data_IF_294373259870
#
_entry.id   IF_294373259870
#
_cell.length_a   1.000
_cell.length_b   1.000
_cell.length_c   1.000
_cell.angle_alpha   90.00
_cell.angle_beta   90.00
_cell.angle_gamma   90.00
#
_symmetry.space_group_name_H-M   'P 1'
#
loop_
_entity.id
_entity.type
_entity.pdbx_description
1 polymer ?
2 non-polymer ?
3 non-polymer ?
4 non-polymer ?
5 water ?
#
# COMPACT_ATOMS: atom_id res chain seq x y z
N UNK A 29 -10.95 -28.14 8.47
CA UNK A 29 -10.40 -27.27 9.50
C UNK A 29 -9.96 -25.91 8.94
N UNK A 30 -10.84 -24.93 9.09
CA UNK A 30 -10.60 -23.55 8.69
C UNK A 30 -9.73 -22.86 9.76
N UNK A 31 -8.70 -22.10 9.35
CA UNK A 31 -7.90 -21.36 10.34
C UNK A 31 -8.69 -20.20 10.94
N UNK A 32 -8.28 -19.75 12.13
CA UNK A 32 -8.90 -18.59 12.77
C UNK A 32 -8.85 -17.42 11.82
N UNK A 33 -9.93 -16.66 11.76
CA UNK A 33 -9.89 -15.40 11.04
C UNK A 33 -10.73 -14.36 11.79
N UNK A 34 -10.38 -13.06 11.64
CA UNK A 34 -11.14 -12.01 12.30
C UNK A 34 -12.57 -11.96 11.81
N UNK A 35 -13.49 -11.76 12.75
CA UNK A 35 -14.92 -11.74 12.47
C UNK A 35 -15.52 -10.33 12.53
N UNK A 36 -14.79 -9.40 13.14
CA UNK A 36 -15.21 -8.01 13.22
C UNK A 36 -13.94 -7.17 13.24
N UNK A 37 -14.07 -5.86 13.05
CA UNK A 37 -12.89 -5.01 12.87
C UNK A 37 -11.95 -5.04 14.10
N UNK A 38 -12.50 -5.14 15.30
CA UNK A 38 -11.65 -5.12 16.49
C UNK A 38 -10.85 -6.42 16.61
N UNK A 39 -11.27 -7.49 15.91
CA UNK A 39 -10.48 -8.72 15.99
C UNK A 39 -9.09 -8.57 15.36
N UNK A 40 -8.87 -7.52 14.56
CA UNK A 40 -7.55 -7.27 14.02
C UNK A 40 -6.53 -6.96 15.13
N UNK A 41 -7.02 -6.64 16.34
CA UNK A 41 -6.15 -6.49 17.50
C UNK A 41 -5.34 -7.79 17.74
N UNK A 42 -5.90 -8.93 17.34
CA UNK A 42 -5.27 -10.21 17.68
C UNK A 42 -4.31 -10.71 16.62
N UNK A 43 -4.24 -10.02 15.50
CA UNK A 43 -3.33 -10.50 14.46
C UNK A 43 -2.43 -9.38 13.99
N UNK A 44 -2.87 -8.13 14.16
CA UNK A 44 -2.08 -6.98 13.73
C UNK A 44 -0.71 -6.96 14.44
N UNK A 45 -0.69 -7.29 15.73
CA UNK A 45 0.57 -7.39 16.47
C UNK A 45 1.40 -8.65 16.19
N UNK A 46 0.86 -9.64 15.47
CA UNK A 46 1.66 -10.85 15.24
C UNK A 46 2.69 -10.54 14.16
N UNK A 47 3.62 -9.63 14.47
CA UNK A 47 4.65 -9.25 13.54
C UNK A 47 5.73 -10.32 13.48
N UNK A 48 6.06 -10.75 12.26
CA UNK A 48 7.08 -11.74 12.05
C UNK A 48 8.47 -11.12 12.16
N UNK A 53 14.82 -3.51 14.16
CA UNK A 53 15.06 -4.81 13.51
C UNK A 53 15.26 -4.64 12.01
N UNK A 54 16.39 -4.05 11.63
CA UNK A 54 16.63 -3.71 10.23
C UNK A 54 17.48 -4.75 9.49
N UNK A 55 17.21 -4.93 8.20
CA UNK A 55 18.00 -5.85 7.38
C UNK A 55 19.40 -5.29 7.18
N UNK A 56 20.37 -6.17 7.05
CA UNK A 56 21.78 -5.79 6.96
C UNK A 56 22.06 -4.65 5.97
N UNK A 57 21.33 -4.63 4.86
CA UNK A 57 21.60 -3.64 3.82
C UNK A 57 20.78 -2.35 3.96
N UNK A 58 20.06 -2.21 5.06
CA UNK A 58 19.26 -1.00 5.32
C UNK A 58 20.15 0.21 5.49
N UNK A 59 19.76 1.35 4.89
CA UNK A 59 20.55 2.58 4.96
C UNK A 59 20.75 3.09 6.39
N UNK A 60 19.87 2.72 7.30
CA UNK A 60 20.02 3.16 8.67
C UNK A 60 20.58 2.06 9.57
N UNK A 61 21.08 0.98 8.98
CA UNK A 61 21.49 -0.21 9.75
C UNK A 61 22.50 0.13 10.85
N UNK A 62 23.39 1.07 10.54
CA UNK A 62 24.42 1.49 11.50
C UNK A 62 24.08 2.83 12.15
N UNK A 63 22.83 3.26 12.04
CA UNK A 63 22.45 4.57 12.57
C UNK A 63 21.66 4.40 13.86
N UNK A 64 22.35 4.53 14.99
CA UNK A 64 21.74 4.33 16.30
C UNK A 64 20.53 5.24 16.53
N UNK A 65 20.65 6.50 16.14
CA UNK A 65 19.56 7.45 16.33
C UNK A 65 18.31 7.07 15.49
N UNK A 66 18.52 6.72 14.23
CA UNK A 66 17.40 6.31 13.39
C UNK A 66 16.77 5.03 13.95
N UNK A 67 17.61 4.12 14.44
CA UNK A 67 17.16 2.89 15.08
C UNK A 67 16.23 3.19 16.24
N UNK A 68 16.61 4.20 17.01
CA UNK A 68 15.85 4.63 18.17
C UNK A 68 14.48 5.19 17.74
N UNK A 69 14.49 5.99 16.70
CA UNK A 69 13.28 6.56 16.13
C UNK A 69 12.33 5.47 15.62
N UNK A 70 12.90 4.43 15.00
CA UNK A 70 12.11 3.33 14.48
C UNK A 70 11.47 2.53 15.62
N UNK A 71 12.18 2.41 16.73
CA UNK A 71 11.64 1.75 17.91
C UNK A 71 10.42 2.52 18.44
N UNK A 72 10.55 3.85 18.46
CA UNK A 72 9.44 4.74 18.80
C UNK A 72 8.21 4.44 17.93
N UNK A 73 8.39 4.41 16.61
CA UNK A 73 7.23 4.17 15.73
C UNK A 73 6.66 2.76 15.93
N UNK A 74 7.53 1.76 16.10
CA UNK A 74 7.07 0.39 16.24
C UNK A 74 6.24 0.24 17.51
N UNK A 75 6.67 0.91 18.59
CA UNK A 75 5.91 0.88 19.84
C UNK A 75 4.53 1.54 19.74
N UNK A 76 4.43 2.65 19.02
CA UNK A 76 3.13 3.30 18.79
C UNK A 76 2.17 2.27 18.18
N UNK A 77 2.65 1.54 17.17
CA UNK A 77 1.78 0.57 16.50
C UNK A 77 1.43 -0.60 17.39
N UNK A 78 2.41 -1.11 18.13
CA UNK A 78 2.17 -2.25 19.01
C UNK A 78 1.16 -1.91 20.10
N UNK A 79 1.18 -0.67 20.57
CA UNK A 79 0.30 -0.28 21.67
C UNK A 79 -1.09 0.14 21.19
N UNK A 80 -1.22 0.39 19.89
CA UNK A 80 -2.50 0.76 19.32
C UNK A 80 -3.56 -0.35 19.46
N UNK A 81 -4.78 0.03 19.82
CA UNK A 81 -5.91 -0.91 19.78
C UNK A 81 -7.03 -0.33 18.99
N UNK A 82 -7.78 -1.19 18.29
CA UNK A 82 -8.90 -0.67 17.53
C UNK A 82 -9.82 0.21 18.39
N UNK A 83 -10.18 1.37 17.86
CA UNK A 83 -11.01 2.33 18.57
C UNK A 83 -10.19 3.55 19.01
N UNK A 84 -8.88 3.34 19.16
CA UNK A 84 -7.97 4.44 19.49
C UNK A 84 -7.89 5.45 18.34
N UNK A 85 -7.76 6.74 18.66
CA UNK A 85 -7.24 7.65 17.63
C UNK A 85 -5.81 7.24 17.32
N UNK A 86 -5.39 7.33 16.05
CA UNK A 86 -4.02 6.95 15.75
C UNK A 86 -3.10 8.03 16.29
N UNK A 87 -2.10 7.65 17.11
CA UNK A 87 -1.23 8.66 17.74
C UNK A 87 -0.63 9.63 16.74
N UNK A 88 -0.72 10.92 17.04
CA UNK A 88 -0.17 11.91 16.14
C UNK A 88 1.31 12.06 16.47
N UNK A 89 2.08 12.30 15.42
CA UNK A 89 3.53 12.28 15.51
C UNK A 89 4.06 13.65 15.15
N UNK A 90 5.02 14.16 15.92
CA UNK A 90 5.73 15.35 15.48
C UNK A 90 6.94 14.93 14.64
N UNK A 91 6.85 15.08 13.34
CA UNK A 91 7.96 14.68 12.48
C UNK A 91 9.08 15.70 12.58
N UNK A 92 10.31 15.22 12.48
CA UNK A 92 11.51 16.08 12.56
C UNK A 92 11.72 16.86 11.27
N UNK A 93 12.54 17.91 11.32
CA UNK A 93 12.85 18.69 10.12
C UNK A 93 13.44 17.82 9.02
N UNK A 94 14.29 16.88 9.43
CA UNK A 94 14.94 15.95 8.53
C UNK A 94 13.92 15.02 7.84
N UNK A 95 12.95 14.53 8.61
CA UNK A 95 11.90 13.66 8.06
C UNK A 95 11.03 14.41 7.07
N UNK A 96 10.69 15.65 7.42
CA UNK A 96 9.84 16.45 6.55
C UNK A 96 10.55 16.80 5.25
N UNK A 97 11.85 17.06 5.34
CA UNK A 97 12.65 17.32 4.15
C UNK A 97 12.69 16.10 3.22
N UNK A 98 12.82 14.90 3.79
CA UNK A 98 12.86 13.67 3.01
C UNK A 98 11.54 13.49 2.27
N UNK A 99 10.44 13.70 3.00
CA UNK A 99 9.10 13.63 2.42
C UNK A 99 8.94 14.67 1.29
N UNK A 100 9.41 15.89 1.54
CA UNK A 100 9.28 16.96 0.57
C UNK A 100 10.01 16.67 -0.73
N UNK A 101 11.19 16.09 -0.60
CA UNK A 101 12.00 15.73 -1.76
C UNK A 101 11.26 14.73 -2.64
N UNK A 102 10.75 13.68 -2.00
CA UNK A 102 10.00 12.62 -2.69
C UNK A 102 8.70 13.15 -3.32
N UNK A 103 7.99 13.96 -2.54
CA UNK A 103 6.70 14.53 -2.91
C UNK A 103 6.85 15.42 -4.14
N UNK A 104 7.87 16.27 -4.12
CA UNK A 104 8.07 17.21 -5.22
C UNK A 104 8.34 16.52 -6.55
N UNK A 105 9.22 15.53 -6.52
CA UNK A 105 9.58 14.83 -7.74
C UNK A 105 8.44 13.99 -8.28
N UNK A 106 7.76 13.26 -7.39
CA UNK A 106 6.66 12.42 -7.84
C UNK A 106 5.52 13.24 -8.41
N UNK A 107 5.22 14.40 -7.82
CA UNK A 107 4.10 15.19 -8.32
C UNK A 107 4.32 15.72 -9.75
N UNK A 108 5.59 15.91 -10.12
CA UNK A 108 5.88 16.25 -11.49
C UNK A 108 5.46 15.16 -12.48
N UNK A 109 5.67 13.90 -12.10
CA UNK A 109 5.26 12.73 -12.88
C UNK A 109 3.77 12.31 -12.91
N UNK A 110 3.04 12.53 -11.83
CA UNK A 110 1.67 11.99 -11.72
C UNK A 110 0.73 12.40 -12.88
N UNK A 111 0.74 13.67 -13.30
CA UNK A 111 -0.18 14.01 -14.41
C UNK A 111 -0.02 13.15 -15.67
N UNK A 112 1.20 12.77 -16.00
CA UNK A 112 1.40 12.01 -17.23
C UNK A 112 1.48 10.49 -17.00
N UNK A 113 1.45 10.06 -15.74
CA UNK A 113 1.63 8.63 -15.45
C UNK A 113 0.47 7.96 -14.69
N UNK A 114 -0.15 8.69 -13.77
CA UNK A 114 -1.14 8.09 -12.87
C UNK A 114 -2.51 7.93 -13.51
N UNK A 115 -3.26 6.91 -13.08
CA UNK A 115 -4.64 6.75 -13.55
C UNK A 115 -5.55 7.91 -13.10
N UNK A 116 -6.70 8.02 -13.76
CA UNK A 116 -7.56 9.18 -13.55
C UNK A 116 -8.09 9.23 -12.13
N UNK A 117 -8.34 8.07 -11.53
CA UNK A 117 -8.87 7.99 -10.18
C UNK A 117 -7.85 8.51 -9.17
N UNK A 118 -6.58 8.21 -9.40
CA UNK A 118 -5.52 8.73 -8.55
C UNK A 118 -5.49 10.26 -8.64
N UNK A 119 -5.50 10.77 -9.86
CA UNK A 119 -5.40 12.22 -10.08
C UNK A 119 -6.62 12.97 -9.56
N UNK A 120 -7.78 12.31 -9.54
CA UNK A 120 -8.98 12.92 -9.00
C UNK A 120 -8.90 13.08 -7.49
N UNK A 121 -8.32 12.09 -6.81
CA UNK A 121 -8.34 12.10 -5.35
C UNK A 121 -7.16 12.80 -4.69
N UNK A 122 -6.02 12.86 -5.36
CA UNK A 122 -4.86 13.52 -4.76
C UNK A 122 -5.13 14.97 -4.29
N UNK A 123 -5.83 15.81 -5.09
CA UNK A 123 -6.12 17.18 -4.63
C UNK A 123 -7.06 17.26 -3.43
N UNK A 124 -7.94 16.28 -3.28
CA UNK A 124 -8.80 16.25 -2.10
C UNK A 124 -7.92 16.09 -0.85
N UNK A 125 -6.86 15.30 -0.97
CA UNK A 125 -5.94 15.07 0.15
C UNK A 125 -5.10 16.30 0.49
N UNK A 126 -4.73 17.07 -0.52
CA UNK A 126 -4.06 18.33 -0.27
C UNK A 126 -4.99 19.25 0.50
N UNK A 127 -6.26 19.23 0.13
CA UNK A 127 -7.21 20.14 0.77
C UNK A 127 -7.56 19.71 2.18
N UNK A 128 -7.85 18.44 2.38
CA UNK A 128 -8.45 18.01 3.65
C UNK A 128 -7.48 17.36 4.64
N UNK A 129 -6.31 16.90 4.17
CA UNK A 129 -5.39 16.15 5.03
C UNK A 129 -4.00 16.75 5.09
N UNK A 130 -3.81 17.94 4.51
CA UNK A 130 -2.54 18.63 4.64
C UNK A 130 -1.37 18.06 3.86
N UNK A 131 -1.64 17.45 2.71
CA UNK A 131 -0.55 17.03 1.82
C UNK A 131 0.13 18.27 1.25
N UNK A 132 1.36 18.51 1.67
CA UNK A 132 2.16 19.63 1.19
C UNK A 132 3.62 19.22 1.21
N UNK A 133 4.47 19.89 0.44
CA UNK A 133 5.90 19.59 0.49
C UNK A 133 6.51 19.75 1.88
N UNK A 134 5.98 20.66 2.70
CA UNK A 134 6.57 20.93 4.01
C UNK A 134 5.75 20.40 5.17
N UNK A 135 4.89 19.43 4.89
CA UNK A 135 4.07 18.85 5.93
C UNK A 135 3.79 17.39 5.63
N UNK A 136 4.15 16.50 6.56
CA UNK A 136 3.75 15.09 6.45
C UNK A 136 2.36 14.92 7.08
N UNK A 137 1.39 14.41 6.30
CA UNK A 137 0.03 14.17 6.80
C UNK A 137 0.03 13.22 7.98
N UNK A 138 -0.89 13.43 8.93
CA UNK A 138 -1.10 12.51 10.04
C UNK A 138 -2.03 11.37 9.64
N UNK A 139 -1.67 10.14 10.04
CA UNK A 139 -2.48 8.97 9.70
C UNK A 139 -3.90 9.10 10.24
N UNK A 140 -4.08 9.71 11.42
CA UNK A 140 -5.45 9.84 11.93
C UNK A 140 -6.31 10.69 10.98
N UNK A 141 -5.76 11.80 10.47
CA UNK A 141 -6.51 12.65 9.55
C UNK A 141 -6.85 11.90 8.26
N UNK A 142 -5.88 11.17 7.72
CA UNK A 142 -6.10 10.42 6.48
C UNK A 142 -7.14 9.33 6.72
N UNK A 143 -7.05 8.68 7.87
CA UNK A 143 -8.05 7.67 8.21
C UNK A 143 -9.46 8.25 8.26
N UNK A 144 -9.63 9.41 8.89
CA UNK A 144 -10.97 10.01 8.95
C UNK A 144 -11.49 10.39 7.56
N UNK A 145 -10.59 10.84 6.70
CA UNK A 145 -10.96 11.18 5.33
C UNK A 145 -11.45 9.94 4.60
N UNK A 146 -10.69 8.85 4.69
CA UNK A 146 -11.06 7.60 4.00
C UNK A 146 -12.36 7.03 4.54
N UNK A 147 -12.57 7.12 5.85
CA UNK A 147 -13.78 6.59 6.46
C UNK A 147 -15.01 7.24 5.81
N UNK A 148 -14.94 8.56 5.62
CA UNK A 148 -16.02 9.31 5.01
C UNK A 148 -16.22 8.94 3.53
N UNK A 149 -15.13 8.75 2.80
CA UNK A 149 -15.19 8.53 1.36
C UNK A 149 -15.62 7.12 0.97
N UNK A 150 -15.02 6.11 1.61
CA UNK A 150 -15.22 4.72 1.18
C UNK A 150 -15.35 3.75 2.36
N UNK A 151 -15.28 4.26 3.57
CA UNK A 151 -15.34 3.37 4.71
C UNK A 151 -14.00 2.73 5.02
N UNK A 152 -12.96 3.04 4.23
CA UNK A 152 -11.62 2.54 4.59
C UNK A 152 -11.09 3.28 5.80
N UNK A 153 -10.21 2.61 6.53
CA UNK A 153 -9.55 3.22 7.67
C UNK A 153 -8.13 2.72 7.72
N UNK A 154 -7.33 3.38 8.54
CA UNK A 154 -5.92 3.06 8.68
C UNK A 154 -5.65 2.43 10.04
N UNK A 155 -4.76 1.44 10.07
CA UNK A 155 -4.25 0.90 11.32
C UNK A 155 -2.74 0.99 11.26
N UNK A 156 -2.07 1.66 12.23
CA UNK A 156 -0.61 1.65 12.17
C UNK A 156 -0.06 0.24 12.44
N UNK A 157 0.96 -0.16 11.70
CA UNK A 157 1.49 -1.50 11.86
C UNK A 157 2.99 -1.43 12.16
N UNK A 158 3.43 -2.27 13.10
CA UNK A 158 4.82 -2.22 13.54
C UNK A 158 5.76 -2.61 12.40
N UNK A 159 5.47 -3.73 11.75
CA UNK A 159 6.25 -4.21 10.63
C UNK A 159 5.51 -5.32 9.89
N UNK A 160 6.26 -6.20 9.23
CA UNK A 160 5.70 -7.23 8.35
C UNK A 160 4.79 -8.23 9.07
N UNK A 161 3.61 -8.46 8.49
CA UNK A 161 2.68 -9.48 8.97
C UNK A 161 2.64 -10.63 7.96
N UNK A 162 2.16 -11.79 8.38
CA UNK A 162 1.89 -12.85 7.39
C UNK A 162 0.93 -12.31 6.34
N UNK A 163 0.99 -12.85 5.12
CA UNK A 163 0.03 -12.42 4.12
C UNK A 163 -1.43 -12.65 4.55
N UNK A 164 -1.67 -13.73 5.31
CA UNK A 164 -3.01 -13.97 5.82
C UNK A 164 -3.49 -12.80 6.68
N UNK A 165 -2.64 -12.37 7.61
CA UNK A 165 -3.04 -11.32 8.54
C UNK A 165 -3.16 -9.97 7.84
N UNK A 166 -2.23 -9.66 6.93
CA UNK A 166 -2.29 -8.41 6.19
C UNK A 166 -3.57 -8.34 5.34
N UNK A 167 -3.84 -9.39 4.56
CA UNK A 167 -5.03 -9.35 3.73
C UNK A 167 -6.30 -9.35 4.57
N UNK A 168 -6.27 -9.97 5.76
CA UNK A 168 -7.50 -10.01 6.55
C UNK A 168 -7.96 -8.59 6.94
N UNK A 169 -7.03 -7.64 7.10
CA UNK A 169 -7.45 -6.28 7.37
C UNK A 169 -8.35 -5.72 6.26
N UNK A 170 -8.00 -6.03 5.02
CA UNK A 170 -8.76 -5.50 3.89
C UNK A 170 -10.22 -5.92 3.94
N UNK A 171 -10.50 -7.09 4.53
CA UNK A 171 -11.89 -7.58 4.62
C UNK A 171 -12.77 -6.60 5.38
N UNK A 172 -12.17 -5.82 6.29
CA UNK A 172 -12.91 -4.82 7.06
C UNK A 172 -12.56 -3.43 6.63
N UNK A 173 -12.03 -3.33 5.41
CA UNK A 173 -11.59 -2.05 4.84
C UNK A 173 -10.60 -1.36 5.76
N UNK A 174 -9.69 -2.17 6.31
CA UNK A 174 -8.59 -1.65 7.11
C UNK A 174 -7.28 -1.84 6.37
N UNK A 175 -6.53 -0.74 6.23
CA UNK A 175 -5.22 -0.83 5.58
C UNK A 175 -4.16 -0.70 6.66
N UNK A 176 -3.34 -1.75 6.81
CA UNK A 176 -2.24 -1.72 7.78
C UNK A 176 -1.15 -0.89 7.16
N UNK A 177 -0.74 0.14 7.89
CA UNK A 177 0.01 1.24 7.33
C UNK A 177 1.27 1.56 8.16
N UNK A 178 2.43 1.71 7.52
CA UNK A 178 3.63 2.13 8.27
C UNK A 178 3.57 3.64 8.57
N UNK A 179 4.15 4.04 9.70
CA UNK A 179 4.09 5.42 10.15
C UNK A 179 5.44 6.14 10.12
N UNK A 180 6.51 5.35 10.06
CA UNK A 180 7.88 5.89 10.02
C UNK A 180 8.26 6.40 8.63
N UNK A 181 9.32 7.20 8.59
CA UNK A 181 9.88 7.74 7.36
C UNK A 181 11.20 7.04 7.03
N UNK A 182 11.43 6.85 5.72
CA UNK A 182 12.70 6.29 5.24
C UNK A 182 13.87 7.13 5.70
N UNK A 183 15.04 6.51 5.72
CA UNK A 183 16.26 7.17 6.13
C UNK A 183 16.63 8.30 5.17
N UNK A 184 17.11 9.41 5.71
CA UNK A 184 17.29 10.60 4.88
C UNK A 184 18.48 10.51 3.92
N UNK A 185 19.35 9.53 4.10
CA UNK A 185 20.50 9.35 3.22
C UNK A 185 20.10 8.99 1.79
N UNK A 186 18.95 8.34 1.64
CA UNK A 186 18.47 7.94 0.32
C UNK A 186 16.96 8.15 0.22
N UNK A 187 16.56 9.39 -0.09
CA UNK A 187 15.14 9.74 -0.18
C UNK A 187 14.41 9.02 -1.29
N UNK A 188 15.11 8.79 -2.39
CA UNK A 188 14.52 8.16 -3.56
C UNK A 188 14.29 6.66 -3.51
N UNK A 189 15.12 5.91 -2.80
CA UNK A 189 14.89 4.47 -2.75
C UNK A 189 14.69 3.98 -1.33
N UNK A 190 13.72 3.10 -1.16
CA UNK A 190 13.46 2.44 0.12
C UNK A 190 13.22 0.94 -0.14
N UNK A 191 13.89 0.08 0.64
CA UNK A 191 13.77 -1.38 0.48
C UNK A 191 12.48 -1.93 1.10
N UNK A 192 11.81 -1.08 1.87
CA UNK A 192 10.62 -1.48 2.60
C UNK A 192 9.55 -0.43 2.41
N UNK A 193 8.31 -0.73 2.82
CA UNK A 193 7.30 0.33 2.82
C UNK A 193 7.62 1.34 3.93
N UNK A 194 7.49 2.63 3.64
CA UNK A 194 7.48 3.63 4.69
C UNK A 194 6.24 4.48 4.54
N UNK A 195 6.13 5.56 5.30
CA UNK A 195 4.83 6.22 5.33
C UNK A 195 4.71 7.10 4.06
N UNK A 196 5.83 7.44 3.43
CA UNK A 196 5.75 8.13 2.15
C UNK A 196 5.05 7.27 1.10
N UNK A 197 5.47 6.00 1.04
CA UNK A 197 4.82 5.00 0.17
C UNK A 197 3.34 4.85 0.51
N UNK A 198 3.00 4.76 1.79
CA UNK A 198 1.59 4.62 2.14
C UNK A 198 0.75 5.83 1.70
N UNK A 199 1.24 7.02 2.00
CA UNK A 199 0.43 8.22 1.84
C UNK A 199 0.32 8.67 0.40
N UNK A 200 1.41 8.50 -0.34
CA UNK A 200 1.44 8.89 -1.75
C UNK A 200 1.07 7.76 -2.68
N UNK A 201 1.37 6.52 -2.30
CA UNK A 201 1.11 5.40 -3.19
C UNK A 201 -0.26 4.79 -3.00
N UNK A 202 -0.62 4.50 -1.74
CA UNK A 202 -1.85 3.77 -1.44
C UNK A 202 -3.10 4.62 -1.21
N UNK A 203 -2.97 5.64 -0.39
CA UNK A 203 -4.15 6.34 0.08
C UNK A 203 -5.07 6.96 -1.01
N UNK A 204 -4.49 7.58 -2.07
CA UNK A 204 -5.42 8.22 -3.01
C UNK A 204 -6.34 7.23 -3.72
N UNK A 205 -5.92 5.98 -3.86
CA UNK A 205 -6.80 5.00 -4.47
C UNK A 205 -7.77 4.35 -3.47
N UNK A 206 -7.38 4.25 -2.20
CA UNK A 206 -8.35 3.76 -1.22
C UNK A 206 -9.55 4.71 -1.08
N UNK A 207 -9.40 5.93 -1.56
CA UNK A 207 -10.46 6.93 -1.49
C UNK A 207 -11.45 6.79 -2.67
N UNK A 208 -11.16 5.84 -3.57
CA UNK A 208 -12.01 5.59 -4.74
C UNK A 208 -12.91 4.37 -4.52
N UNK A 209 -14.24 4.57 -4.55
CA UNK A 209 -15.18 3.46 -4.27
C UNK A 209 -14.90 2.17 -5.06
N UNK A 210 -14.67 2.25 -6.37
CA UNK A 210 -14.43 1.02 -7.13
C UNK A 210 -13.18 0.26 -6.70
N UNK A 211 -12.12 1.00 -6.41
CA UNK A 211 -10.87 0.42 -5.93
C UNK A 211 -11.02 -0.15 -4.51
N UNK A 212 -11.72 0.59 -3.64
CA UNK A 212 -11.97 0.13 -2.27
C UNK A 212 -12.73 -1.19 -2.28
N UNK A 213 -13.71 -1.31 -3.18
CA UNK A 213 -14.48 -2.56 -3.28
C UNK A 213 -13.58 -3.70 -3.77
N UNK A 214 -12.77 -3.41 -4.79
CA UNK A 214 -11.81 -4.37 -5.32
C UNK A 214 -10.88 -4.88 -4.21
N UNK A 215 -10.33 -3.94 -3.44
CA UNK A 215 -9.41 -4.29 -2.39
C UNK A 215 -10.09 -5.08 -1.29
N UNK A 216 -11.28 -4.66 -0.89
CA UNK A 216 -11.97 -5.36 0.18
C UNK A 216 -12.24 -6.81 -0.22
N UNK A 217 -12.56 -7.02 -1.50
CA UNK A 217 -12.93 -8.38 -1.91
C UNK A 217 -11.72 -9.33 -1.95
N UNK A 218 -10.51 -8.78 -2.09
CA UNK A 218 -9.33 -9.61 -1.91
C UNK A 218 -9.26 -10.07 -0.46
N UNK A 219 -9.49 -9.15 0.48
CA UNK A 219 -9.49 -9.49 1.90
C UNK A 219 -10.58 -10.50 2.25
N UNK A 220 -11.78 -10.30 1.72
CA UNK A 220 -12.90 -11.18 2.04
C UNK A 220 -12.62 -12.60 1.54
N UNK A 221 -12.09 -12.70 0.32
CA UNK A 221 -11.74 -13.99 -0.26
C UNK A 221 -10.70 -14.71 0.59
N UNK A 222 -9.84 -13.95 1.27
CA UNK A 222 -8.74 -14.56 2.01
C UNK A 222 -9.17 -15.14 3.34
N UNK A 223 -10.28 -14.65 3.89
CA UNK A 223 -10.63 -15.02 5.26
C UNK A 223 -10.85 -16.53 5.42
N UNK A 224 -10.05 -17.17 6.25
CA UNK A 224 -10.17 -18.61 6.48
C UNK A 224 -9.84 -19.45 5.27
N UNK A 225 -9.15 -18.86 4.29
CA UNK A 225 -8.82 -19.62 3.09
C UNK A 225 -7.59 -20.49 3.32
N UNK A 226 -7.37 -21.44 2.42
CA UNK A 226 -6.19 -22.28 2.54
C UNK A 226 -4.90 -21.47 2.40
N UNK A 227 -3.82 -22.02 2.94
CA UNK A 227 -2.50 -21.40 2.77
C UNK A 227 -2.21 -21.15 1.30
N UNK A 228 -2.51 -22.14 0.46
CA UNK A 228 -2.32 -22.06 -0.98
C UNK A 228 -3.08 -20.87 -1.56
N UNK A 229 -4.36 -20.77 -1.21
CA UNK A 229 -5.22 -19.69 -1.73
C UNK A 229 -4.76 -18.32 -1.25
N UNK A 230 -4.38 -18.23 0.01
CA UNK A 230 -3.87 -16.97 0.54
C UNK A 230 -2.66 -16.48 -0.26
N UNK A 231 -1.73 -17.39 -0.58
CA UNK A 231 -0.55 -16.99 -1.33
C UNK A 231 -0.90 -16.49 -2.74
N UNK A 232 -1.85 -17.16 -3.38
CA UNK A 232 -2.27 -16.74 -4.71
C UNK A 232 -2.98 -15.40 -4.68
N UNK A 233 -3.80 -15.18 -3.66
CA UNK A 233 -4.46 -13.87 -3.49
C UNK A 233 -3.42 -12.77 -3.21
N UNK A 234 -2.42 -13.11 -2.42
CA UNK A 234 -1.34 -12.16 -2.12
C UNK A 234 -0.61 -11.73 -3.39
N UNK A 235 -0.34 -12.68 -4.27
CA UNK A 235 0.37 -12.36 -5.52
C UNK A 235 -0.52 -11.51 -6.45
N UNK A 236 -1.82 -11.80 -6.48
CA UNK A 236 -2.74 -10.99 -7.27
C UNK A 236 -2.81 -9.57 -6.72
N UNK A 237 -2.85 -9.46 -5.39
CA UNK A 237 -2.79 -8.16 -4.72
C UNK A 237 -1.52 -7.39 -5.14
N UNK A 238 -0.38 -8.09 -5.11
CA UNK A 238 0.90 -7.48 -5.43
C UNK A 238 0.88 -6.87 -6.82
N UNK A 239 0.33 -7.61 -7.79
CA UNK A 239 0.39 -7.18 -9.19
C UNK A 239 -0.82 -6.33 -9.62
N UNK A 240 -1.60 -5.90 -8.65
CA UNK A 240 -2.65 -4.93 -8.90
C UNK A 240 -2.43 -3.75 -7.94
N UNK A 241 -2.80 -3.93 -6.66
CA UNK A 241 -2.67 -2.89 -5.67
C UNK A 241 -1.25 -2.30 -5.57
N UNK A 242 -0.21 -3.13 -5.66
CA UNK A 242 1.13 -2.58 -5.47
C UNK A 242 1.82 -2.23 -6.81
N UNK A 243 1.63 -3.02 -7.88
CA UNK A 243 2.37 -2.77 -9.12
C UNK A 243 1.52 -2.80 -10.38
N UNK A 244 0.22 -2.60 -10.22
CA UNK A 244 -0.70 -2.65 -11.33
C UNK A 244 -0.62 -1.48 -12.34
N UNK A 245 -0.89 -1.81 -13.60
CA UNK A 245 -1.14 -0.83 -14.65
C UNK A 245 -2.58 -0.97 -15.08
N UNK A 246 -3.18 0.09 -15.61
CA UNK A 246 -4.50 -0.08 -16.20
C UNK A 246 -4.58 0.63 -17.55
N UNK A 247 -5.58 0.26 -18.35
CA UNK A 247 -5.79 0.92 -19.63
C UNK A 247 -6.95 1.90 -19.53
N UNK A 248 -6.71 3.14 -19.90
CA UNK A 248 -7.73 4.18 -19.81
C UNK A 248 -7.67 5.04 -21.04
N UNK A 249 -8.80 5.14 -21.74
CA UNK A 249 -8.90 5.88 -22.99
C UNK A 249 -7.77 5.48 -23.94
N UNK A 250 -7.46 4.18 -23.97
CA UNK A 250 -6.46 3.64 -24.87
C UNK A 250 -5.01 3.84 -24.44
N UNK A 251 -4.81 4.46 -23.28
CA UNK A 251 -3.46 4.66 -22.77
C UNK A 251 -3.16 3.72 -21.61
N UNK A 252 -1.89 3.41 -21.41
CA UNK A 252 -1.48 2.70 -20.19
C UNK A 252 -1.23 3.70 -19.07
N UNK A 253 -1.85 3.45 -17.91
CA UNK A 253 -1.67 4.33 -16.75
C UNK A 253 -1.25 3.48 -15.54
N UNK A 254 -0.74 4.13 -14.51
CA UNK A 254 -0.27 3.43 -13.30
C UNK A 254 -1.30 3.53 -12.19
N UNK A 255 -1.58 2.42 -11.50
CA UNK A 255 -2.34 2.51 -10.26
C UNK A 255 -1.66 1.78 -9.08
N UNK A 256 -0.59 1.04 -9.35
CA UNK A 256 0.10 0.33 -8.27
C UNK A 256 0.84 1.27 -7.33
N UNK A 257 0.63 1.09 -6.01
CA UNK A 257 1.21 1.98 -5.01
C UNK A 257 2.74 1.96 -4.98
N UNK A 258 3.32 0.80 -5.26
CA UNK A 258 4.78 0.66 -5.27
C UNK A 258 5.40 1.42 -6.42
N UNK A 259 4.65 1.52 -7.52
CA UNK A 259 5.07 2.36 -8.66
C UNK A 259 4.86 3.84 -8.35
N UNK A 260 3.71 4.16 -7.78
CA UNK A 260 3.36 5.56 -7.52
C UNK A 260 4.27 6.23 -6.48
N UNK A 261 5.04 5.45 -5.71
CA UNK A 261 5.96 6.05 -4.75
C UNK A 261 7.43 5.82 -5.11
N UNK A 262 7.68 5.29 -6.32
CA UNK A 262 9.06 5.07 -6.77
C UNK A 262 9.32 5.87 -8.05
N UNK A 263 10.11 6.94 -7.93
CA UNK A 263 10.33 7.83 -9.06
C UNK A 263 10.88 7.11 -10.26
N UNK A 264 11.84 6.20 -10.03
CA UNK A 264 12.50 5.53 -11.14
C UNK A 264 11.61 4.47 -11.77
N UNK A 265 10.89 3.68 -10.97
CA UNK A 265 10.12 2.60 -11.58
C UNK A 265 8.83 3.11 -12.18
N UNK A 266 8.30 4.22 -11.65
CA UNK A 266 7.11 4.86 -12.22
C UNK A 266 7.37 5.22 -13.67
N UNK A 267 8.53 5.85 -13.92
CA UNK A 267 8.96 6.18 -15.28
C UNK A 267 9.21 4.92 -16.11
N UNK A 268 9.93 3.96 -15.56
CA UNK A 268 10.24 2.73 -16.25
C UNK A 268 8.98 1.98 -16.71
N UNK A 269 7.98 1.91 -15.83
CA UNK A 269 6.78 1.13 -16.12
C UNK A 269 6.04 1.58 -17.38
N UNK A 270 6.11 2.88 -17.69
CA UNK A 270 5.40 3.37 -18.87
C UNK A 270 6.36 3.67 -20.01
N UNK A 271 7.60 3.23 -19.86
CA UNK A 271 8.58 3.30 -20.95
C UNK A 271 8.46 2.06 -21.83
N UNK A 272 8.98 2.12 -23.04
CA UNK A 272 8.95 0.98 -23.93
C UNK A 272 9.80 -0.18 -23.46
N UNK A 273 10.58 0.04 -22.42
CA UNK A 273 11.50 -0.96 -21.90
C UNK A 273 10.83 -2.05 -21.06
N UNK A 274 9.60 -1.80 -20.62
CA UNK A 274 8.94 -2.70 -19.68
C UNK A 274 8.16 -3.81 -20.35
N UNK A 275 8.24 -5.00 -19.78
CA UNK A 275 7.42 -6.14 -20.22
C UNK A 275 6.05 -6.07 -19.56
N UNK A 276 5.01 -6.15 -20.38
CA UNK A 276 3.63 -6.04 -19.95
C UNK A 276 2.72 -7.19 -20.44
N UNK A 277 1.82 -7.66 -19.57
CA UNK A 277 0.87 -8.75 -19.87
C UNK A 277 -0.51 -8.40 -19.32
N UNK A 278 -1.58 -8.95 -19.92
CA UNK A 278 -2.89 -8.66 -19.33
C UNK A 278 -3.06 -9.31 -17.96
N UNK A 279 -3.73 -8.60 -17.04
CA UNK A 279 -4.06 -9.19 -15.76
C UNK A 279 -4.98 -10.40 -15.97
N UNK A 280 -4.57 -11.53 -15.42
CA UNK A 280 -5.29 -12.79 -15.55
C UNK A 280 -4.91 -13.63 -14.33
N UNK A 281 -5.77 -13.65 -13.30
CA UNK A 281 -5.35 -14.24 -12.02
C UNK A 281 -4.65 -15.62 -12.10
N UNK A 282 -5.18 -16.54 -12.91
CA UNK A 282 -4.59 -17.88 -12.98
C UNK A 282 -3.17 -17.84 -13.52
N UNK A 283 -2.87 -16.83 -14.33
CA UNK A 283 -1.51 -16.65 -14.84
C UNK A 283 -0.70 -15.76 -13.89
N UNK A 284 -1.26 -14.62 -13.53
CA UNK A 284 -0.58 -13.67 -12.66
C UNK A 284 -0.09 -14.29 -11.33
N UNK A 285 -0.88 -15.20 -10.75
CA UNK A 285 -0.54 -15.73 -9.43
C UNK A 285 0.69 -16.65 -9.46
N UNK A 286 1.16 -16.99 -10.66
CA UNK A 286 2.36 -17.80 -10.84
C UNK A 286 3.63 -16.94 -10.83
N UNK A 287 3.47 -15.64 -10.99
CA UNK A 287 4.63 -14.76 -11.10
C UNK A 287 5.26 -14.43 -9.76
N UNK A 288 6.60 -14.45 -9.73
CA UNK A 288 7.35 -14.09 -8.54
C UNK A 288 7.25 -12.60 -8.21
N UNK A 289 7.09 -12.28 -6.94
CA UNK A 289 7.05 -10.91 -6.47
C UNK A 289 8.47 -10.44 -6.13
N UNK A 290 9.00 -9.53 -6.94
CA UNK A 290 10.35 -9.01 -6.70
C UNK A 290 10.31 -7.82 -5.74
N UNK A 291 11.29 -7.74 -4.85
CA UNK A 291 11.26 -6.72 -3.79
C UNK A 291 12.40 -5.70 -3.84
N UNK A 292 13.57 -6.13 -4.31
CA UNK A 292 14.75 -5.25 -4.32
C UNK A 292 15.14 -4.76 -5.70
N UNK A 293 14.38 -5.12 -6.72
CA UNK A 293 14.66 -4.65 -8.08
C UNK A 293 13.36 -4.19 -8.74
N UNK A 294 13.46 -3.75 -9.99
CA UNK A 294 12.27 -3.47 -10.76
C UNK A 294 11.58 -4.80 -10.98
N UNK A 295 10.27 -4.78 -11.20
CA UNK A 295 9.58 -6.00 -11.59
C UNK A 295 10.05 -6.46 -12.97
N UNK A 296 10.06 -7.77 -13.20
CA UNK A 296 10.29 -8.32 -14.55
C UNK A 296 9.12 -8.07 -15.48
N UNK A 297 7.91 -8.08 -14.94
CA UNK A 297 6.72 -7.94 -15.77
C UNK A 297 5.66 -7.15 -14.98
N UNK A 298 4.85 -6.38 -15.68
CA UNK A 298 3.71 -5.69 -15.09
C UNK A 298 2.43 -6.20 -15.72
N UNK A 299 1.36 -6.24 -14.94
CA UNK A 299 0.08 -6.70 -15.45
C UNK A 299 -0.90 -5.56 -15.63
N UNK A 300 -1.57 -5.56 -16.77
CA UNK A 300 -2.51 -4.50 -17.11
C UNK A 300 -3.94 -4.93 -16.90
N UNK A 301 -4.61 -4.23 -15.99
CA UNK A 301 -6.05 -4.41 -15.81
C UNK A 301 -6.81 -3.50 -16.76
N UNK A 302 -7.99 -3.95 -17.21
CA UNK A 302 -8.82 -3.13 -18.09
C UNK A 302 -9.45 -1.97 -17.34
N UNK A 303 -9.89 -2.26 -16.11
CA UNK A 303 -10.49 -1.28 -15.21
C UNK A 303 -10.51 -1.89 -13.83
N UNK A 304 -10.81 -1.10 -12.79
CA UNK A 304 -10.91 -1.69 -11.46
C UNK A 304 -12.12 -2.61 -11.41
N UNK A 305 -13.17 -2.23 -12.13
CA UNK A 305 -14.37 -3.07 -12.20
C UNK A 305 -14.05 -4.43 -12.81
N UNK A 306 -13.29 -4.44 -13.91
CA UNK A 306 -12.97 -5.68 -14.58
C UNK A 306 -12.02 -6.56 -13.76
N UNK A 307 -11.03 -5.94 -13.13
CA UNK A 307 -10.13 -6.66 -12.24
C UNK A 307 -10.91 -7.37 -11.13
N UNK A 308 -11.88 -6.64 -10.57
CA UNK A 308 -12.75 -7.17 -9.53
C UNK A 308 -13.53 -8.38 -10.04
N UNK A 309 -14.09 -8.25 -11.25
CA UNK A 309 -14.84 -9.36 -11.85
C UNK A 309 -13.93 -10.58 -12.08
N UNK A 310 -12.74 -10.34 -12.59
CA UNK A 310 -11.80 -11.43 -12.82
C UNK A 310 -11.41 -12.11 -11.52
N UNK A 311 -11.26 -11.35 -10.43
CA UNK A 311 -10.96 -11.98 -9.15
C UNK A 311 -12.13 -12.82 -8.63
N UNK A 312 -13.36 -12.37 -8.86
CA UNK A 312 -14.53 -13.12 -8.43
C UNK A 312 -14.55 -14.50 -9.09
N UNK A 313 -14.26 -14.52 -10.37
CA UNK A 313 -14.22 -15.78 -11.12
C UNK A 313 -13.10 -16.67 -10.59
N UNK A 314 -11.93 -16.08 -10.39
CA UNK A 314 -10.78 -16.78 -9.84
C UNK A 314 -11.00 -17.36 -8.44
N UNK A 315 -11.59 -16.59 -7.54
CA UNK A 315 -11.72 -17.04 -6.17
C UNK A 315 -12.62 -18.26 -6.05
N UNK A 316 -13.62 -18.34 -6.93
CA UNK A 316 -14.48 -19.52 -6.98
C UNK A 316 -13.68 -20.80 -7.18
N UNK A 317 -12.59 -20.70 -7.94
CA UNK A 317 -11.78 -21.88 -8.26
C UNK A 317 -10.84 -22.28 -7.13
N UNK A 318 -10.60 -21.40 -6.17
CA UNK A 318 -9.67 -21.71 -5.09
C UNK A 318 -10.32 -21.77 -3.69
N UNK A 319 -11.65 -21.72 -3.62
CA UNK A 319 -12.34 -21.82 -2.33
C UNK A 319 -12.32 -23.28 -1.86
#
# INVERSE_FOLDING_TARGET
MKHHHHHHHGAAGTSLYKKAGENLYFQGSVPWFPKKISDLDHCANRVLMYGSELDADHPGFKDNVYRKRRKYFADLAMNYKHGDPIPKVEFTEEEIKTWGTVFQELNKLYPTHACREYLKNLPLLSKYCGYREDNIPQLEDVSNFLKERTGFSIRPVAGYLSPRDFLSGLAFRVFHCTQYVRHSSDPFYTPEPDTCHELLGHVPLLAEPSFAQFSQEIGLASLGASEEAVQKLATCYFFTVEFGLCKQDGQLRVFGAGLLSSISELKHALSGHAKVKPFDPKITCKQECLITTFQDVYFVSESFEDAKEKMREFTKTIKRPFGVKY
#
